data_IF_019806722244
#
_entry.id   IF_019806722244
#
_cell.length_a   1.000
_cell.length_b   1.000
_cell.length_c   1.000
_cell.angle_alpha   90.00
_cell.angle_beta   90.00
_cell.angle_gamma   90.00
#
_symmetry.space_group_name_H-M   'P 1'
#
loop_
_entity.id
_entity.type
_entity.pdbx_description
1 polymer ?
#
# COMPACT_ATOMS: atom_id res chain seq x y z
N UNK A 1 89.59 2.90 -2.79
CA UNK A 1 88.56 3.33 -2.82
C UNK A 1 87.71 2.93 -4.06
N UNK A 2 86.47 2.08 -3.37
CA UNK A 2 85.02 2.66 -3.30
C UNK A 2 84.33 3.48 -4.06
N UNK A 3 83.01 3.17 -4.62
CA UNK A 3 81.83 1.70 -4.27
C UNK A 3 81.16 2.04 -5.90
N UNK A 4 80.53 0.61 -6.45
CA UNK A 4 79.25 0.67 -6.11
C UNK A 4 78.59 1.53 -6.45
N UNK A 5 76.58 1.31 -6.36
CA UNK A 5 75.55 0.42 -6.79
C UNK A 5 74.30 1.73 -7.50
N UNK A 6 73.48 0.83 -8.07
CA UNK A 6 72.27 1.31 -8.70
C UNK A 6 71.43 2.20 -7.72
N UNK A 7 70.40 2.67 -8.63
CA UNK A 7 68.70 2.70 -8.83
C UNK A 7 67.94 3.63 -8.43
N UNK A 8 66.92 3.76 -8.74
CA UNK A 8 65.71 4.17 -8.48
C UNK A 8 64.47 5.35 -8.74
N UNK A 9 63.82 5.26 -9.10
CA UNK A 9 62.37 5.38 -9.45
C UNK A 9 61.21 6.67 -9.10
N UNK A 10 60.36 7.35 -10.00
CA UNK A 10 59.00 8.04 -9.01
C UNK A 10 59.33 9.71 -9.86
N UNK A 11 58.70 10.76 -9.87
CA UNK A 11 57.34 10.48 -9.99
C UNK A 11 56.68 11.74 -10.19
N UNK A 12 54.95 11.87 -10.76
CA UNK A 12 54.02 12.51 -11.52
C UNK A 12 54.22 13.94 -11.20
N UNK A 13 54.55 14.63 -12.37
CA UNK A 13 53.95 16.66 -12.06
C UNK A 13 52.68 16.45 -12.23
N UNK A 14 51.77 16.68 -11.27
CA UNK A 14 50.42 17.21 -10.75
C UNK A 14 50.31 18.83 -10.98
N UNK A 15 49.25 18.79 -11.49
CA UNK A 15 49.13 20.20 -11.93
C UNK A 15 47.36 19.89 -11.11
N UNK A 16 47.20 20.56 -10.68
CA UNK A 16 45.69 20.52 -9.79
C UNK A 16 45.33 21.96 -9.85
N UNK A 17 44.34 22.28 -10.68
CA UNK A 17 44.05 23.87 -10.38
C UNK A 17 42.45 23.52 -9.91
N UNK A 18 42.04 23.96 -8.96
CA UNK A 18 41.03 22.69 -8.21
C UNK A 18 39.44 24.02 -8.56
N UNK A 19 38.69 23.31 -9.22
CA UNK A 19 37.30 23.54 -8.93
C UNK A 19 36.74 23.62 -7.89
N UNK A 20 36.73 24.29 -7.06
CA UNK A 20 35.73 23.74 -5.36
C UNK A 20 34.10 23.11 -6.14
N UNK A 21 34.10 21.76 -5.10
CA UNK A 21 32.67 21.05 -5.25
C UNK A 21 31.90 21.77 -4.76
N UNK A 22 31.05 22.83 -5.37
CA UNK A 22 29.70 23.37 -5.08
C UNK A 22 28.65 22.71 -3.96
N UNK A 23 28.49 22.65 -2.42
CA UNK A 23 28.06 22.31 -1.63
C UNK A 23 26.75 22.32 -1.83
N UNK A 24 26.00 21.00 -2.73
CA UNK A 24 24.61 21.06 -2.64
C UNK A 24 23.90 21.34 -1.19
N UNK A 25 23.26 22.31 -1.06
CA UNK A 25 22.56 22.94 0.51
C UNK A 25 20.81 22.37 0.23
N UNK A 26 20.49 21.57 1.26
CA UNK A 26 19.48 20.80 1.17
C UNK A 26 17.93 22.30 1.17
N UNK A 27 17.16 21.64 1.08
CA UNK A 27 15.88 22.68 0.50
C UNK A 27 15.44 23.66 1.57
N UNK A 28 15.22 23.20 2.78
CA UNK A 28 14.31 23.44 3.89
C UNK A 28 15.46 25.07 4.27
N UNK A 29 16.95 25.21 3.79
CA UNK A 29 17.83 26.04 4.19
C UNK A 29 18.10 27.23 3.20
N UNK A 30 17.09 27.28 1.94
CA UNK A 30 16.95 28.15 1.07
C UNK A 30 15.94 29.22 1.09
N UNK A 31 16.28 29.92 2.36
CA UNK A 31 15.58 31.19 2.85
C UNK A 31 15.41 32.20 1.60
N UNK A 32 14.73 32.03 0.52
CA UNK A 32 14.25 32.85 -0.53
C UNK A 32 15.67 33.32 -1.40
N UNK A 33 16.31 32.88 -2.18
CA UNK A 33 17.80 32.69 -2.48
C UNK A 33 17.18 33.31 -4.13
N UNK A 34 17.99 33.83 -4.81
CA UNK A 34 17.72 34.01 -6.39
C UNK A 34 19.21 34.55 -6.78
N UNK A 35 19.50 33.78 -7.88
CA UNK A 35 20.85 33.36 -8.36
C UNK A 35 21.33 32.29 -9.42
N UNK A 36 22.28 32.19 -9.98
CA UNK A 36 22.98 31.33 -11.15
C UNK A 36 23.32 30.12 -10.01
N UNK A 37 22.96 29.52 -8.35
CA UNK A 37 23.24 28.89 -7.64
C UNK A 37 22.22 27.95 -7.47
N UNK A 38 21.08 28.62 -7.98
CA UNK A 38 19.79 27.83 -7.89
C UNK A 38 19.12 26.96 -9.23
N UNK A 39 20.13 25.88 -9.11
CA UNK A 39 19.53 24.97 -10.32
C UNK A 39 18.47 24.34 -9.80
N UNK A 40 16.90 24.74 -9.76
CA UNK A 40 15.83 23.72 -9.65
C UNK A 40 15.82 22.58 -10.65
N UNK A 41 16.36 21.65 -10.61
CA UNK A 41 16.47 19.90 -11.00
C UNK A 41 14.89 19.93 -9.99
N UNK A 42 13.62 18.98 -11.15
CA UNK A 42 12.73 18.54 -10.54
C UNK A 42 13.30 17.24 -9.63
N UNK A 43 12.38 16.37 -8.87
CA UNK A 43 12.36 15.11 -8.53
C UNK A 43 13.00 14.26 -9.16
N UNK A 44 13.57 13.64 -8.95
CA UNK A 44 13.72 12.21 -9.49
C UNK A 44 13.63 11.05 -8.74
N UNK A 45 12.57 10.52 -9.46
CA UNK A 45 12.36 8.99 -8.73
C UNK A 45 12.61 7.87 -9.55
N UNK A 46 13.22 6.95 -8.27
CA UNK A 46 13.91 5.75 -9.27
C UNK A 46 12.73 4.53 -9.29
N UNK A 47 12.75 3.77 -10.40
CA UNK A 47 12.09 2.53 -10.62
C UNK A 47 11.38 1.93 -9.25
N UNK A 48 12.74 1.96 -8.49
CA UNK A 48 12.45 1.49 -6.82
C UNK A 48 11.61 2.37 -5.78
N UNK A 49 11.24 3.69 -6.14
CA UNK A 49 10.58 4.51 -5.54
C UNK A 49 9.29 4.05 -5.82
N UNK A 50 9.09 3.75 -7.45
CA UNK A 50 7.76 3.76 -7.86
C UNK A 50 7.24 2.03 -7.89
N UNK A 51 7.99 1.31 -6.92
CA UNK A 51 7.63 -0.02 -6.72
C UNK A 51 6.36 -0.69 -6.65
N UNK A 52 5.34 -1.58 -7.32
CA UNK A 52 3.76 -1.65 -6.87
C UNK A 52 3.40 -1.11 -8.14
N UNK A 53 4.08 -0.43 -9.06
CA UNK A 53 3.59 0.17 -10.71
C UNK A 53 3.63 -1.22 -11.96
N UNK A 54 3.17 -1.47 -12.87
CA UNK A 54 4.01 -1.82 -13.77
C UNK A 54 3.90 -0.81 -14.98
N UNK A 55 5.23 -0.92 -15.66
CA UNK A 55 5.69 -0.15 -16.14
C UNK A 55 5.85 -0.74 -17.76
N UNK A 56 5.38 0.11 -18.46
CA UNK A 56 5.89 -0.34 -19.99
C UNK A 56 6.41 1.34 -20.65
N UNK A 57 7.44 1.02 -21.12
CA UNK A 57 7.98 2.36 -21.84
C UNK A 57 8.28 1.69 -23.45
N UNK A 58 8.06 2.82 -24.03
CA UNK A 58 7.93 1.96 -25.52
C UNK A 58 9.17 3.39 -26.01
N UNK A 59 10.26 3.17 -27.01
CA UNK A 59 10.70 4.27 -27.55
C UNK A 59 11.03 3.82 -29.14
N UNK A 60 9.99 4.94 -29.83
CA UNK A 60 10.02 4.77 -31.46
C UNK A 60 10.93 6.20 -32.13
N UNK A 61 12.33 5.42 -32.48
CA UNK A 61 13.28 6.09 -33.51
C UNK A 61 12.55 6.69 -34.78
N UNK A 62 12.90 7.68 -35.70
CA UNK A 62 12.23 7.87 -36.74
C UNK A 62 12.10 7.05 -38.00
N UNK A 63 13.11 5.72 -37.52
CA UNK A 63 13.48 4.65 -38.26
C UNK A 63 12.15 3.58 -38.26
N UNK A 64 10.97 4.05 -37.29
CA UNK A 64 9.90 3.36 -36.75
C UNK A 64 9.87 2.14 -36.06
N UNK A 65 11.06 1.24 -35.71
CA UNK A 65 11.04 0.54 -34.85
C UNK A 65 10.84 0.48 -33.41
N UNK A 66 9.77 -0.16 -33.20
CA UNK A 66 9.46 0.37 -31.68
C UNK A 66 10.71 -0.52 -30.77
N UNK A 67 10.81 -0.02 -29.23
CA UNK A 67 12.12 -0.66 -28.77
C UNK A 67 11.27 -0.56 -27.36
N UNK A 68 11.00 -1.95 -26.87
CA UNK A 68 10.45 -1.67 -24.97
C UNK A 68 11.56 -1.34 -24.09
N UNK A 69 11.58 -0.38 -23.12
CA UNK A 69 12.88 0.31 -22.54
C UNK A 69 12.47 -0.37 -20.49
N UNK A 70 13.38 -0.07 -19.81
CA UNK A 70 13.34 -0.64 -18.70
C UNK A 70 12.81 0.79 -17.77
N UNK A 71 12.27 1.52 -17.46
CA UNK A 71 12.56 2.82 -16.39
C UNK A 71 13.74 2.30 -15.61
N UNK A 72 14.74 3.25 -15.07
CA UNK A 72 15.70 3.89 -14.46
C UNK A 72 15.05 4.64 -13.61
N UNK A 73 14.60 5.87 -13.80
CA UNK A 73 14.05 6.85 -13.17
C UNK A 73 13.25 7.97 -13.69
N UNK A 74 12.73 9.16 -13.16
CA UNK A 74 11.42 9.50 -13.73
C UNK A 74 11.41 10.49 -13.03
N UNK A 75 11.41 11.81 -13.96
CA UNK A 75 11.07 13.45 -13.40
C UNK A 75 9.32 13.83 -14.46
N UNK A 76 9.31 15.33 -13.99
CA UNK A 76 8.55 16.33 -15.12
C UNK A 76 9.09 16.50 -15.80
N UNK A 77 9.81 16.04 -16.27
CA UNK A 77 10.60 16.97 -17.60
C UNK A 77 11.32 15.90 -18.12
N UNK A 78 11.53 14.49 -17.57
CA UNK A 78 12.35 13.62 -18.22
C UNK A 78 12.09 12.33 -18.06
N UNK A 79 13.21 11.34 -18.37
CA UNK A 79 13.14 9.66 -17.45
C UNK A 79 14.63 9.51 -18.09
N UNK A 80 14.76 8.49 -17.24
CA UNK A 80 16.22 7.48 -17.70
C UNK A 80 15.39 6.28 -17.89
N UNK A 81 15.99 5.63 -19.05
CA UNK A 81 15.74 4.05 -19.32
C UNK A 81 16.79 3.40 -19.63
N UNK A 82 16.90 2.11 -19.24
CA UNK A 82 17.58 1.10 -19.46
C UNK A 82 17.51 0.52 -21.49
N UNK A 83 18.13 0.38 -22.10
CA UNK A 83 18.32 -0.54 -23.80
C UNK A 83 18.64 -1.81 -23.67
N UNK A 84 18.50 -2.63 -23.63
CA UNK A 84 18.38 -4.17 -23.80
C UNK A 84 19.19 -4.68 -24.88
N UNK A 85 19.22 -3.73 -25.99
CA UNK A 85 19.92 -3.54 -27.05
C UNK A 85 19.87 -2.31 -27.23
N UNK A 86 21.41 -1.75 -28.20
CA UNK A 86 21.81 -0.50 -28.71
C UNK A 86 20.85 -0.11 -29.42
N UNK A 87 20.20 1.18 -29.21
CA UNK A 87 19.56 1.81 -30.45
C UNK A 87 20.84 2.42 -31.15
N UNK A 88 20.34 2.46 -32.58
CA UNK A 88 20.95 3.37 -33.23
C UNK A 88 20.65 4.88 -32.87
N UNK A 89 20.39 4.92 -32.07
CA UNK A 89 20.04 6.29 -31.79
C UNK A 89 21.13 7.22 -31.00
N UNK A 90 21.44 8.46 -32.08
CA UNK A 90 22.46 9.64 -31.72
C UNK A 90 21.93 10.22 -30.37
N UNK A 91 23.08 10.77 -29.87
CA UNK A 91 22.53 12.14 -28.74
C UNK A 91 22.10 13.45 -29.84
N UNK A 92 21.17 13.73 -28.68
CA UNK A 92 20.70 15.17 -29.56
C UNK A 92 19.45 14.75 -30.74
N UNK A 93 19.42 13.65 -30.99
CA UNK A 93 18.05 13.21 -32.02
C UNK A 93 16.50 13.23 -30.89
N UNK A 94 15.72 13.28 -31.96
CA UNK A 94 14.34 13.30 -31.25
C UNK A 94 13.82 12.14 -31.54
N UNK A 95 13.30 11.06 -30.75
CA UNK A 95 12.44 10.02 -30.91
C UNK A 95 10.85 10.32 -30.54
N UNK A 96 10.04 9.66 -30.51
CA UNK A 96 8.57 9.20 -30.20
C UNK A 96 8.98 8.45 -29.17
N UNK A 97 8.11 8.51 -28.25
CA UNK A 97 8.50 8.29 -26.88
C UNK A 97 6.91 7.89 -25.84
N UNK A 98 6.78 6.82 -25.68
CA UNK A 98 5.31 6.40 -24.80
C UNK A 98 5.49 5.69 -23.79
N UNK A 99 5.28 6.29 -22.44
CA UNK A 99 5.02 5.50 -21.34
C UNK A 99 3.69 5.64 -20.81
N UNK A 100 3.58 4.32 -20.56
CA UNK A 100 2.21 4.02 -19.75
C UNK A 100 2.74 3.26 -18.00
N UNK A 101 1.94 3.41 -17.57
CA UNK A 101 1.59 2.85 -16.06
C UNK A 101 0.60 2.40 -15.90
N UNK A 102 0.18 0.64 -15.38
CA UNK A 102 -0.69 0.08 -15.43
C UNK A 102 -2.01 0.34 -16.30
N UNK A 103 -1.23 0.36 -17.28
CA UNK A 103 -1.74 0.50 -18.76
C UNK A 103 -2.77 2.08 -19.22
N UNK A 104 -2.40 2.78 -18.13
CA UNK A 104 -2.85 4.17 -18.56
C UNK A 104 -1.26 5.25 -19.18
N UNK A 105 -1.73 6.05 -19.70
CA UNK A 105 -0.76 6.89 -20.54
C UNK A 105 -0.66 7.69 -19.35
N UNK A 106 0.87 7.78 -19.02
CA UNK A 106 1.83 9.15 -18.49
C UNK A 106 2.19 9.88 -19.32
N UNK A 107 2.55 9.40 -20.27
CA UNK A 107 3.52 10.30 -21.79
C UNK A 107 3.04 9.54 -23.01
N UNK A 108 2.82 10.47 -24.07
CA UNK A 108 2.38 9.89 -25.45
C UNK A 108 3.45 11.37 -26.55
N UNK A 109 4.76 11.37 -27.29
CA UNK A 109 4.55 12.23 -27.85
C UNK A 109 6.22 12.25 -28.05
N UNK A 110 6.82 13.18 -28.30
CA UNK A 110 8.47 13.53 -28.91
C UNK A 110 9.20 13.69 -27.53
N UNK A 111 10.70 12.77 -27.66
CA UNK A 111 11.18 13.34 -26.17
C UNK A 111 12.99 13.63 -27.32
N UNK A 112 13.63 14.09 -26.77
CA UNK A 112 15.07 14.21 -27.11
C UNK A 112 16.26 13.43 -26.19
N UNK A 113 17.07 12.67 -26.94
CA UNK A 113 17.81 11.78 -26.61
C UNK A 113 19.08 13.36 -26.27
N UNK A 114 19.19 13.24 -24.51
CA UNK A 114 20.56 13.97 -24.10
C UNK A 114 21.86 13.21 -24.06
N UNK A 115 21.59 12.09 -23.26
CA UNK A 115 23.34 11.22 -22.97
C UNK A 115 22.68 9.88 -23.43
N UNK A 116 23.65 8.88 -24.03
CA UNK A 116 23.87 7.85 -24.07
C UNK A 116 24.97 7.20 -23.66
N UNK A 117 24.90 6.33 -22.05
CA UNK A 117 25.79 5.61 -21.20
C UNK A 117 26.19 4.20 -21.49
N UNK A 118 26.73 3.23 -22.02
CA UNK A 118 26.69 2.32 -21.90
C UNK A 118 28.36 1.54 -22.92
N UNK A 119 27.97 0.03 -22.96
CA UNK A 119 29.07 -0.63 -23.46
C UNK A 119 28.49 -1.39 -24.85
N UNK A 120 27.39 -0.65 -25.31
CA UNK A 120 27.06 -1.25 -26.59
C UNK A 120 26.08 -2.95 -26.43
N UNK A 121 25.89 -3.83 -25.20
CA UNK A 121 24.96 -4.66 -24.54
C UNK A 121 23.69 -3.78 -23.94
N UNK A 122 24.72 -2.77 -22.78
CA UNK A 122 23.34 -2.11 -22.32
C UNK A 122 23.62 -0.75 -22.11
N UNK A 123 22.53 0.12 -22.45
CA UNK A 123 22.58 1.44 -22.72
C UNK A 123 21.82 1.87 -22.14
N UNK A 124 21.95 3.11 -21.17
CA UNK A 124 21.53 3.96 -19.97
C UNK A 124 20.89 5.02 -21.33
N UNK A 125 19.83 5.17 -21.65
CA UNK A 125 19.15 6.33 -22.42
C UNK A 125 18.75 7.20 -21.62
N UNK A 126 19.34 8.56 -21.46
CA UNK A 126 18.38 9.62 -20.61
C UNK A 126 17.50 10.91 -21.70
N UNK A 127 16.55 10.98 -21.71
CA UNK A 127 15.41 11.37 -22.54
C UNK A 127 14.82 12.71 -21.67
N UNK A 128 14.79 13.96 -22.58
CA UNK A 128 13.94 15.13 -22.39
C UNK A 128 12.51 15.19 -23.12
N UNK A 129 11.65 15.77 -22.22
CA UNK A 129 10.56 15.90 -22.82
C UNK A 129 10.00 16.86 -23.77
N UNK A 130 9.88 17.02 -24.69
CA UNK A 130 9.79 18.04 -25.50
C UNK A 130 7.80 18.17 -25.59
N UNK A 131 7.20 17.57 -25.82
CA UNK A 131 5.92 17.85 -26.32
C UNK A 131 4.83 18.24 -25.19
N UNK A 132 5.71 17.68 -23.82
CA UNK A 132 4.82 18.10 -22.95
C UNK A 132 5.52 17.90 -21.15
N UNK A 133 4.69 16.90 -19.92
CA UNK A 133 5.50 17.01 -18.70
C UNK A 133 4.78 16.27 -17.98
N UNK A 134 5.73 14.98 -17.58
CA UNK A 134 4.67 13.70 -16.87
C UNK A 134 4.02 14.39 -15.54
N UNK A 135 2.84 14.54 -15.47
CA UNK A 135 2.19 14.09 -13.82
C UNK A 135 2.81 13.34 -12.97
N UNK A 136 4.24 13.51 -12.41
CA UNK A 136 4.38 12.90 -11.50
C UNK A 136 4.05 12.46 -9.99
N UNK A 137 3.14 14.13 -9.77
CA UNK A 137 1.88 13.36 -8.75
C UNK A 137 1.05 12.81 -9.14
N UNK A 138 0.03 12.88 -9.69
CA UNK A 138 -0.73 11.49 -10.10
C UNK A 138 -0.44 10.49 -10.26
N UNK A 139 0.91 10.08 -10.56
CA UNK A 139 1.41 8.77 -10.53
C UNK A 139 1.76 8.24 -9.17
N UNK A 140 2.60 8.98 -8.20
CA UNK A 140 2.54 8.89 -6.73
C UNK A 140 1.21 8.69 -5.99
N UNK A 141 0.05 9.39 -6.72
CA UNK A 141 -1.37 9.35 -5.96
C UNK A 141 -2.31 7.87 -6.00
N UNK A 142 -1.91 7.59 -7.14
CA UNK A 142 -2.14 5.76 -7.77
C UNK A 142 -1.41 5.58 -7.19
N UNK A 143 0.04 5.38 -6.90
CA UNK A 143 0.90 4.38 -5.76
C UNK A 143 0.16 4.32 -4.56
N UNK A 144 0.00 5.86 -4.01
CA UNK A 144 -0.49 6.08 -2.68
C UNK A 144 -2.20 4.73 -2.45
N UNK A 145 -2.81 4.85 -3.39
CA UNK A 145 -4.27 4.25 -3.59
C UNK A 145 -3.75 3.16 -3.45
N UNK A 146 -3.23 2.68 -4.46
CA UNK A 146 -2.68 0.92 -4.40
C UNK A 146 -2.25 0.20 -2.91
N UNK A 147 -1.52 1.28 -2.16
CA UNK A 147 -1.24 0.66 -0.53
C UNK A 147 -1.64 0.76 0.12
N UNK A 148 -2.77 1.55 -0.12
CA UNK A 148 -4.20 1.70 0.92
C UNK A 148 -5.23 0.57 0.68
N UNK A 149 -5.14 0.75 -0.35
CA UNK A 149 -6.53 -0.76 -0.86
C UNK A 149 -5.50 -2.11 -0.54
N UNK A 150 -4.27 -2.64 -0.65
CA UNK A 150 -3.84 -3.55 -0.34
C UNK A 150 -3.78 -3.50 0.69
N UNK A 151 -3.51 -2.83 1.95
CA UNK A 151 -3.58 -2.89 3.58
C UNK A 151 -5.26 -2.97 3.65
N UNK A 152 -5.99 -2.11 3.21
CA UNK A 152 -7.72 -2.52 3.71
C UNK A 152 -7.62 -3.87 3.45
N UNK A 153 -7.57 -4.20 2.18
CA UNK A 153 -7.95 -5.78 1.54
C UNK A 153 -7.08 -6.80 2.68
N UNK A 154 -5.66 -6.36 2.90
CA UNK A 154 -5.40 -7.27 4.00
C UNK A 154 -6.14 -7.08 5.28
N UNK A 155 -6.50 -6.06 5.67
CA UNK A 155 -7.13 -6.19 7.40
C UNK A 155 -8.96 -6.37 6.73
N UNK A 156 -8.98 -6.43 5.83
CA UNK A 156 -10.23 -7.28 5.59
C UNK A 156 -10.32 -8.77 5.48
N UNK A 157 -9.19 -9.15 4.86
CA UNK A 157 -9.55 -10.95 4.98
C UNK A 157 -9.10 -11.39 6.19
N UNK A 158 -8.27 -10.12 6.94
CA UNK A 158 -8.02 -10.81 8.57
C UNK A 158 -9.27 -10.88 9.33
N UNK A 159 -10.19 -9.72 9.04
CA UNK A 159 -11.10 -9.19 9.31
C UNK A 159 -12.22 -10.54 9.44
N UNK A 160 -12.35 -10.82 8.64
CA UNK A 160 -13.96 -11.72 7.73
C UNK A 160 -13.16 -12.95 7.50
N UNK A 161 -11.89 -13.45 7.91
CA UNK A 161 -11.57 -14.80 7.45
C UNK A 161 -12.28 -15.72 8.00
N UNK A 162 -12.98 -15.69 9.03
CA UNK A 162 -14.03 -16.57 9.63
C UNK A 162 -15.05 -16.69 9.33
N UNK A 163 -15.48 -15.60 8.29
CA UNK A 163 -16.55 -15.76 7.00
C UNK A 163 -16.35 -16.57 5.61
N UNK A 164 -14.89 -15.89 5.46
CA UNK A 164 -14.63 -17.07 4.16
C UNK A 164 -14.46 -18.37 4.52
N UNK A 165 -14.43 -19.24 5.46
CA UNK A 165 -14.44 -21.00 5.87
C UNK A 165 -15.75 -20.79 5.34
N UNK A 166 -15.51 -21.84 4.50
CA UNK A 166 -16.97 -22.23 3.53
C UNK A 166 -17.67 -23.83 4.37
N UNK A 167 -18.80 -24.18 4.08
CA UNK A 167 -19.05 -25.27 4.83
C UNK A 167 -19.42 -25.14 5.53
N UNK A 168 -19.53 -24.20 6.45
CA UNK A 168 -20.35 -23.80 8.07
C UNK A 168 -21.51 -22.93 8.55
N UNK A 169 -21.69 -22.42 7.10
CA UNK A 169 -23.19 -21.89 7.01
C UNK A 169 -23.88 -22.13 7.93
N UNK A 170 -24.76 -23.39 8.77
CA UNK A 170 -25.68 -23.51 9.38
C UNK A 170 -24.96 -23.05 10.56
N UNK A 171 -23.98 -22.98 11.09
CA UNK A 171 -23.05 -22.35 13.00
C UNK A 171 -23.34 -21.17 12.49
N UNK A 172 -23.01 -20.23 11.29
CA UNK A 172 -22.64 -18.87 11.43
C UNK A 172 -24.30 -18.33 11.06
N UNK A 173 -25.58 -19.37 10.83
CA UNK A 173 -26.43 -18.33 10.79
C UNK A 173 -27.20 -18.66 12.17
N UNK A 174 -26.91 -20.10 12.94
CA UNK A 174 -26.99 -20.35 14.57
C UNK A 174 -26.67 -18.87 15.50
N UNK A 175 -25.12 -18.55 15.04
CA UNK A 175 -24.49 -17.69 15.60
C UNK A 175 -24.50 -15.96 15.05
N UNK A 176 -25.45 -15.81 14.04
CA UNK A 176 -25.97 -14.92 13.66
C UNK A 176 -27.65 -14.29 14.65
N UNK A 177 -28.25 -15.42 14.43
CA UNK A 177 -29.46 -15.47 14.88
C UNK A 177 -29.64 -15.34 16.14
N UNK A 178 -28.56 -15.95 17.00
CA UNK A 178 -28.39 -15.95 18.44
C UNK A 178 -28.27 -14.25 18.84
N UNK A 179 -26.68 -13.97 18.11
CA UNK A 179 -26.74 -11.97 18.30
C UNK A 179 -28.07 -11.44 17.66
N UNK A 180 -28.77 -11.49 17.22
CA UNK A 180 -30.08 -10.77 17.47
C UNK A 180 -30.80 -11.12 18.23
N UNK A 181 -31.37 -12.09 18.70
CA UNK A 181 -32.07 -12.80 20.15
C UNK A 181 -31.54 -11.46 21.16
N UNK A 182 -29.65 -11.22 21.23
CA UNK A 182 -29.22 -11.15 22.25
C UNK A 182 -29.53 -9.20 22.62
N UNK A 183 -29.35 -8.79 21.36
CA UNK A 183 -29.72 -7.70 20.92
C UNK A 183 -31.27 -7.22 21.36
N UNK A 184 -32.19 -8.04 20.63
CA UNK A 184 -33.72 -7.97 20.94
C UNK A 184 -33.94 -8.35 23.09
N UNK A 185 -32.81 -9.03 23.35
CA UNK A 185 -33.09 -9.51 24.86
C UNK A 185 -32.74 -8.43 25.61
N UNK A 186 -31.38 -7.40 25.36
CA UNK A 186 -31.14 -6.06 25.82
C UNK A 186 -32.19 -5.21 25.34
N UNK A 187 -32.71 -4.59 24.43
CA UNK A 187 -33.34 -4.30 24.54
C UNK A 187 -34.62 -4.00 25.03
N UNK A 188 -34.94 -5.98 24.99
CA UNK A 188 -35.86 -5.53 26.19
C UNK A 188 -36.36 -5.36 27.66
N UNK A 189 -35.11 -5.99 28.32
CA UNK A 189 -34.05 -6.11 29.54
C UNK A 189 -34.36 -4.63 29.47
N UNK A 190 -33.78 -3.33 28.93
CA UNK A 190 -34.06 -1.71 28.99
C UNK A 190 -35.08 -1.19 28.95
N UNK A 191 -35.83 -1.96 28.07
CA UNK A 191 -37.67 -1.44 28.18
C UNK A 191 -38.14 -1.74 29.66
N UNK A 192 -37.63 -2.98 29.86
CA UNK A 192 -38.37 -3.45 31.50
C UNK A 192 -37.68 -2.86 32.31
N UNK A 193 -36.52 -2.65 32.68
CA UNK A 193 -35.74 -1.84 33.50
C UNK A 193 -36.35 -0.09 33.65
N UNK A 194 -36.41 0.35 32.62
CA UNK A 194 -37.23 1.59 32.72
C UNK A 194 -38.72 1.24 33.13
N UNK A 195 -39.67 0.78 32.83
CA UNK A 195 -41.41 0.34 33.53
C UNK A 195 -41.16 0.20 34.53
N UNK A 196 -40.11 -0.63 35.22
CA UNK A 196 -40.17 -0.76 36.55
C UNK A 196 -39.18 -0.51 37.43
N UNK A 197 -38.28 0.35 37.35
CA UNK A 197 -37.72 1.26 38.14
C UNK A 197 -38.17 1.57 39.05
N UNK A 198 -39.18 2.03 39.38
CA UNK A 198 -39.64 1.62 41.13
C UNK A 198 -39.79 0.31 42.34
N UNK A 199 -39.95 -0.81 40.89
CA UNK A 199 -40.12 -1.97 41.29
C UNK A 199 -38.63 -2.24 41.92
N UNK A 200 -38.10 -2.17 41.14
CA UNK A 200 -36.35 -2.46 41.13
C UNK A 200 -35.88 -1.94 42.80
N UNK A 201 -36.12 -0.51 42.76
CA UNK A 201 -35.84 0.03 44.22
C UNK A 201 -36.90 -0.07 45.44
N UNK A 202 -38.08 -0.74 45.56
CA UNK A 202 -38.94 -1.28 46.20
C UNK A 202 -38.69 -2.93 46.47
N UNK A 203 -38.15 -3.56 45.56
CA UNK A 203 -37.41 -4.74 45.59
C UNK A 203 -36.69 -5.53 46.66
N UNK A 204 -35.53 -4.20 47.38
CA UNK A 204 -34.46 -4.35 48.01
C UNK A 204 -35.39 -4.80 49.53
N UNK A 205 -36.13 -3.75 49.42
CA UNK A 205 -37.02 -4.04 50.77
C UNK A 205 -37.78 -4.80 51.33
N UNK A 206 -38.86 -5.59 50.30
CA UNK A 206 -40.08 -6.36 50.33
C UNK A 206 -39.45 -7.54 49.39
N UNK A 207 -40.17 -8.59 50.07
CA UNK A 207 -39.54 -10.61 49.57
C UNK A 207 -40.08 -10.37 48.96
N UNK A 208 -41.94 -9.91 48.70
CA UNK A 208 -42.97 -9.97 47.67
C UNK A 208 -43.14 -9.20 46.89
N UNK A 209 -42.49 -8.44 46.36
CA UNK A 209 -42.10 -7.58 45.13
C UNK A 209 -41.05 -7.94 44.38
N UNK A 210 -39.71 -8.85 45.09
CA UNK A 210 -38.86 -9.31 45.00
C UNK A 210 -38.95 -10.48 44.22
N UNK A 211 -39.94 -11.72 44.58
CA UNK A 211 -40.61 -12.13 44.03
C UNK A 211 -41.29 -12.02 42.72
N UNK A 212 -41.91 -11.08 43.03
CA UNK A 212 -42.84 -10.47 41.46
C UNK A 212 -42.03 -10.13 40.75
N UNK A 213 -40.65 -9.56 41.08
CA UNK A 213 -39.66 -9.03 39.83
C UNK A 213 -38.66 -10.14 39.32
N UNK A 214 -38.37 -11.20 40.31
CA UNK A 214 -37.68 -12.72 39.44
C UNK A 214 -38.98 -13.35 38.01
N UNK A 215 -40.49 -13.60 38.88
CA UNK A 215 -41.34 -13.75 38.13
C UNK A 215 -41.28 -13.33 37.21
N UNK A 216 -41.44 -11.44 36.74
CA UNK A 216 -41.29 -10.90 35.49
C UNK A 216 -40.06 -11.03 34.86
N UNK A 217 -38.89 -11.15 35.37
CA UNK A 217 -37.42 -11.46 34.94
C UNK A 217 -37.41 -12.59 34.58
N UNK A 218 -37.77 -14.02 35.17
CA UNK A 218 -37.97 -15.58 34.58
C UNK A 218 -39.01 -15.42 33.76
N UNK A 219 -39.88 -14.77 33.32
CA UNK A 219 -40.78 -15.03 32.00
C UNK A 219 -40.38 -15.01 30.82
N UNK A 220 -39.15 -14.09 31.06
CA UNK A 220 -38.55 -13.76 29.96
C UNK A 220 -37.74 -15.54 29.34
N UNK A 221 -37.76 -15.47 28.26
CA UNK A 221 -37.31 -16.45 27.67
C UNK A 221 -36.12 -17.51 27.75
N UNK A 222 -35.43 -18.22 28.99
CA UNK A 222 -34.56 -18.72 29.29
C UNK A 222 -34.80 -20.07 28.06
N UNK A 223 -36.09 -20.69 27.85
CA UNK A 223 -35.97 -21.34 26.79
C UNK A 223 -35.29 -21.05 25.48
N UNK A 224 -35.23 -20.40 24.74
CA UNK A 224 -34.57 -19.85 23.55
C UNK A 224 -33.38 -19.65 23.82
N UNK A 225 -32.83 -19.13 24.73
CA UNK A 225 -31.29 -19.45 25.35
C UNK A 225 -30.65 -20.66 25.51
N UNK A 226 -31.64 -21.40 25.54
CA UNK A 226 -31.49 -23.29 25.57
C UNK A 226 -31.24 -23.57 24.22
N UNK A 227 -32.15 -23.05 23.58
CA UNK A 227 -32.36 -23.91 21.93
C UNK A 227 -31.35 -22.76 21.08
N UNK A 228 -30.61 -22.19 21.16
CA UNK A 228 -29.43 -21.50 21.09
C UNK A 228 -28.25 -22.01 20.94
N UNK A 229 -28.27 -22.35 22.73
CA UNK A 229 -26.93 -22.85 22.65
C UNK A 229 -26.88 -24.66 22.56
N UNK A 230 -27.63 -25.17 22.50
CA UNK A 230 -27.90 -26.12 21.97
C UNK A 230 -27.22 -26.72 20.17
N UNK A 231 -28.39 -25.57 19.69
CA UNK A 231 -28.24 -25.79 18.36
C UNK A 231 -26.96 -25.02 17.98
N UNK A 232 -26.05 -24.58 18.26
CA UNK A 232 -24.63 -23.91 18.55
C UNK A 232 -23.74 -25.14 19.01
N UNK A 233 -24.03 -25.38 19.83
CA UNK A 233 -22.94 -27.03 20.43
C UNK A 233 -23.44 -28.00 19.09
N UNK A 234 -24.85 -28.36 18.78
CA UNK A 234 -24.48 -29.24 17.89
C UNK A 234 -23.97 -28.80 16.17
N UNK A 235 -24.01 -27.68 16.30
CA UNK A 235 -23.48 -27.46 14.75
C UNK A 235 -21.93 -26.99 14.77
N UNK A 236 -21.58 -26.89 16.08
CA UNK A 236 -20.30 -26.62 16.28
C UNK A 236 -19.03 -28.39 16.28
N UNK A 237 -19.53 -29.50 16.31
CA UNK A 237 -19.52 -30.99 16.24
C UNK A 237 -18.84 -31.10 14.95
N UNK A 238 -18.92 -30.47 13.89
CA UNK A 238 -18.80 -30.38 12.45
C UNK A 238 -17.74 -29.77 12.31
N UNK A 239 -17.61 -28.87 12.99
CA UNK A 239 -16.36 -27.94 12.69
C UNK A 239 -14.35 -29.07 12.82
N UNK A 240 -13.99 -28.89 11.64
CA UNK A 240 -12.52 -29.27 11.72
C UNK A 240 -11.66 -28.71 12.52
N UNK A 241 -10.52 -29.49 13.01
CA UNK A 241 -9.32 -28.19 14.10
C UNK A 241 -8.50 -27.87 13.23
N UNK A 242 -8.42 -27.96 12.05
CA UNK A 242 -8.14 -26.37 10.79
C UNK A 242 -8.89 -25.46 10.84
N UNK A 243 -10.37 -25.41 10.79
CA UNK A 243 -11.05 -24.07 10.75
C UNK A 243 -11.78 -23.70 12.26
N UNK A 244 -10.93 -24.58 13.12
CA UNK A 244 -11.69 -24.03 14.66
C UNK A 244 -11.69 -23.18 15.19
N UNK A 245 -10.22 -22.13 15.14
CA UNK A 245 -9.33 -21.15 15.15
C UNK A 245 -9.93 -19.86 14.78
N UNK A 246 -10.56 -20.14 13.54
CA UNK A 246 -10.99 -19.18 12.63
C UNK A 246 -12.49 -18.81 12.92
N UNK A 247 -13.25 -20.27 12.83
CA UNK A 247 -14.44 -19.83 13.51
C UNK A 247 -14.71 -19.49 15.00
N UNK A 248 -13.99 -19.67 15.93
CA UNK A 248 -13.73 -19.24 17.14
C UNK A 248 -13.59 -17.76 17.12
N UNK A 249 -12.68 -16.80 16.01
CA UNK A 249 -12.73 -15.95 16.10
C UNK A 249 -13.98 -15.02 15.35
N UNK A 250 -15.01 -15.65 14.59
CA UNK A 250 -16.13 -15.09 14.13
C UNK A 250 -16.93 -15.39 15.08
N UNK A 251 -17.26 -16.38 16.34
CA UNK A 251 -18.31 -16.49 17.32
C UNK A 251 -18.03 -15.40 18.32
N UNK A 252 -17.05 -15.16 18.79
CA UNK A 252 -16.20 -14.21 19.54
C UNK A 252 -16.75 -12.81 19.28
N UNK A 253 -16.48 -12.08 18.04
CA UNK A 253 -16.88 -10.86 17.22
C UNK A 253 -18.30 -10.64 16.88
N UNK A 254 -19.45 -11.63 16.74
CA UNK A 254 -20.47 -11.25 17.05
C UNK A 254 -21.22 -11.52 17.54
N UNK A 255 -20.58 -12.00 18.91
CA UNK A 255 -21.29 -12.06 20.34
C UNK A 255 -20.72 -10.68 21.36
N UNK A 256 -19.73 -10.39 21.33
CA UNK A 256 -19.01 -9.52 21.47
C UNK A 256 -18.89 -8.12 21.38
#
# INVERSE_FOLDING_TARGET
MSQFDKGKDGDLGTSAVGGEAKKHLPHEDLRGGEGPQINFRPTRYKAEDLAGLTWEIQIEPKEGVIRPCVLIDISTNGLCVLLEKPLTVEPEKSVHLKVLYDGNIAYDGVAKVVELRGNGEKTVCALALLDGLIDVTSILNVLTIKKDMEQANAQAKTLFAGWFVGNYEPLKAVVSEFKLFLEDAKASLDEFQRKNRWLVQAAESDKRLRKAFYEGLFAWPSRKFGEFATRAWETSREVTKQDFEQLKKFCWRHLH
#
